data_IF_367360012968
#
_entry.id   IF_367360012968
#
_cell.length_a   1.000
_cell.length_b   1.000
_cell.length_c   1.000
_cell.angle_alpha   90.00
_cell.angle_beta   90.00
_cell.angle_gamma   90.00
#
_symmetry.space_group_name_H-M   'P 1'
#
loop_
_entity.id
_entity.type
_entity.pdbx_description
1 polymer ?
#
# COMPACT_ATOMS: atom_id res chain seq x y z
N UNK A 1 -19.57 20.92 -39.59
CA UNK A 1 -19.40 19.72 -38.58
C UNK A 1 -17.85 19.22 -37.56
N UNK A 2 -18.11 19.43 -36.20
CA UNK A 2 -16.84 19.51 -35.54
C UNK A 2 -17.04 18.23 -35.40
N UNK A 3 -15.97 17.24 -35.86
CA UNK A 3 -15.95 15.78 -35.51
C UNK A 3 -14.91 15.94 -33.71
N UNK A 4 -15.61 15.83 -33.04
CA UNK A 4 -15.41 15.41 -31.52
C UNK A 4 -14.70 14.64 -31.34
N UNK A 5 -13.31 14.37 -31.45
CA UNK A 5 -12.25 13.53 -30.89
C UNK A 5 -12.64 13.22 -29.38
N UNK A 6 -13.26 12.19 -28.97
CA UNK A 6 -13.63 11.55 -27.89
C UNK A 6 -11.95 10.88 -27.25
N UNK A 7 -11.41 11.66 -27.23
CA UNK A 7 -9.96 11.09 -26.49
C UNK A 7 -10.74 10.01 -25.18
N UNK A 8 -10.42 8.71 -25.48
CA UNK A 8 -11.00 7.45 -24.71
C UNK A 8 -9.60 7.88 -23.16
N UNK A 9 -10.12 8.38 -22.21
CA UNK A 9 -9.53 8.32 -21.14
C UNK A 9 -9.11 6.53 -20.70
N UNK A 10 -7.48 7.03 -20.19
CA UNK A 10 -6.85 5.34 -20.31
C UNK A 10 -7.17 5.44 -18.99
N UNK A 11 -8.04 3.92 -18.15
CA UNK A 11 -8.46 3.89 -16.87
C UNK A 11 -6.99 4.02 -16.01
N UNK A 12 -6.32 3.69 -16.23
CA UNK A 12 -4.88 4.22 -15.54
C UNK A 12 -4.88 5.50 -15.08
N UNK A 13 -4.61 6.72 -15.83
CA UNK A 13 -5.26 7.97 -15.80
C UNK A 13 -6.34 8.50 -14.67
N UNK A 14 -7.25 8.04 -14.95
CA UNK A 14 -8.47 7.94 -14.40
C UNK A 14 -8.54 7.60 -12.35
N UNK A 15 -7.70 6.33 -12.69
CA UNK A 15 -7.46 5.37 -11.65
C UNK A 15 -6.14 6.33 -10.87
N UNK A 16 -5.47 7.26 -11.51
CA UNK A 16 -4.47 7.82 -10.74
C UNK A 16 -5.15 9.44 -10.28
N UNK A 17 -6.01 9.97 -10.72
CA UNK A 17 -6.40 11.04 -10.17
C UNK A 17 -7.66 10.70 -9.53
N UNK A 18 -8.48 9.60 -9.11
CA UNK A 18 -9.44 8.88 -8.46
C UNK A 18 -8.80 9.26 -7.03
N UNK A 19 -7.28 8.28 -6.95
CA UNK A 19 -6.96 7.85 -5.97
C UNK A 19 -5.95 9.11 -5.57
N UNK A 20 -5.47 10.10 -6.21
CA UNK A 20 -3.96 10.68 -5.95
C UNK A 20 -4.48 12.24 -6.13
N UNK A 21 -5.12 12.27 -6.56
CA UNK A 21 -5.63 13.54 -7.73
C UNK A 21 -6.51 15.17 -6.87
N UNK A 22 -6.00 15.08 -5.50
CA UNK A 22 -6.57 16.46 -5.10
C UNK A 22 -5.80 16.88 -5.34
N UNK A 23 -6.01 18.68 -5.95
CA UNK A 23 -5.11 18.87 -5.70
C UNK A 23 -5.71 20.34 -4.46
N UNK A 24 -4.66 19.41 -3.03
CA UNK A 24 -4.34 19.64 -1.65
C UNK A 24 -3.19 19.79 -1.68
N UNK A 25 -2.11 20.52 -0.21
CA UNK A 25 -1.32 20.02 0.13
C UNK A 25 -0.62 18.52 0.42
N UNK A 26 -0.03 17.53 0.11
CA UNK A 26 0.41 16.11 0.11
C UNK A 26 -0.08 16.26 2.23
N UNK A 27 -0.78 15.39 2.11
CA UNK A 27 -0.97 15.37 3.36
C UNK A 27 0.06 14.68 4.45
N UNK A 28 0.23 15.80 5.40
CA UNK A 28 1.42 15.50 6.22
C UNK A 28 1.61 13.59 6.63
N UNK A 29 2.27 13.03 6.37
CA UNK A 29 2.70 11.79 7.13
C UNK A 29 3.38 11.87 8.05
N UNK A 30 2.84 11.34 9.30
CA UNK A 30 3.07 11.29 10.70
C UNK A 30 4.02 10.14 11.25
N UNK A 31 4.63 10.12 11.71
CA UNK A 31 5.52 8.84 12.17
C UNK A 31 4.37 8.15 13.21
N UNK A 32 4.02 7.09 13.81
CA UNK A 32 3.40 6.13 14.27
C UNK A 32 4.42 5.83 15.64
N UNK A 33 4.03 5.92 16.62
CA UNK A 33 4.62 5.30 17.88
C UNK A 33 5.75 3.75 17.57
N UNK A 34 6.84 4.02 18.19
CA UNK A 34 7.88 2.74 17.89
C UNK A 34 7.17 1.54 18.26
N UNK A 35 6.59 1.86 19.73
CA UNK A 35 5.59 0.41 20.17
C UNK A 35 4.66 0.33 20.69
N UNK A 36 3.66 -0.33 20.50
CA UNK A 36 2.44 -0.10 21.59
C UNK A 36 1.07 -0.10 20.05
N UNK A 37 -0.07 -0.21 20.35
CA UNK A 37 -0.71 -0.16 19.26
C UNK A 37 -0.98 0.94 19.27
N UNK A 38 -1.11 1.07 17.37
CA UNK A 38 -1.34 2.67 16.55
C UNK A 38 -2.48 2.69 16.55
N UNK A 39 -2.65 4.20 16.95
CA UNK A 39 -4.21 4.34 16.57
C UNK A 39 -4.28 5.65 15.56
N UNK A 40 -5.09 4.70 14.43
CA UNK A 40 -5.26 5.89 13.57
C UNK A 40 -6.48 6.58 13.31
N UNK A 41 -6.03 7.71 13.23
CA UNK A 41 -7.25 8.31 12.33
C UNK A 41 -8.05 8.49 11.21
N UNK A 42 -9.21 9.08 10.43
CA UNK A 42 -9.37 8.59 9.33
C UNK A 42 -8.90 9.86 8.79
N UNK A 43 -8.51 10.15 7.39
CA UNK A 43 -7.61 10.71 6.19
C UNK A 43 -6.86 10.98 7.31
N UNK A 44 -5.91 10.73 7.34
CA UNK A 44 -4.50 10.61 8.22
C UNK A 44 -3.69 9.73 7.97
N UNK A 45 -2.52 9.99 6.76
CA UNK A 45 -1.79 8.53 6.40
C UNK A 45 -0.66 9.10 8.08
N UNK A 46 -0.37 8.02 8.26
CA UNK A 46 0.79 7.60 9.54
C UNK A 46 1.39 6.32 9.03
N UNK A 47 3.13 6.37 8.95
CA UNK A 47 3.83 5.91 9.04
C UNK A 47 3.99 4.93 10.20
N UNK A 48 4.17 3.83 9.68
CA UNK A 48 4.46 2.23 10.65
C UNK A 48 5.37 1.55 10.50
N UNK A 49 6.25 1.35 11.54
CA UNK A 49 7.32 0.73 11.27
C UNK A 49 7.19 -0.79 12.04
N UNK A 50 7.27 -1.85 10.82
CA UNK A 50 7.31 -3.20 11.99
C UNK A 50 8.45 -4.10 11.95
N UNK A 51 8.82 -3.79 12.80
CA UNK A 51 10.49 -4.77 13.13
C UNK A 51 10.47 -5.73 14.45
N UNK A 52 11.78 -6.13 14.75
CA UNK A 52 11.89 -7.04 15.84
C UNK A 52 11.22 -6.64 17.53
N UNK A 53 11.52 -5.52 17.81
CA UNK A 53 10.94 -4.61 18.40
C UNK A 53 9.87 -4.40 18.95
N UNK A 54 8.69 -4.84 17.92
CA UNK A 54 7.12 -4.97 18.43
C UNK A 54 6.94 -6.00 18.63
N UNK A 55 7.69 -7.26 19.01
CA UNK A 55 7.13 -8.66 18.77
C UNK A 55 7.33 -9.78 17.95
N UNK A 56 6.85 -10.53 18.43
CA UNK A 56 6.39 -12.04 17.24
C UNK A 56 4.92 -12.38 17.65
N UNK A 57 3.57 -13.08 16.94
CA UNK A 57 2.77 -13.33 17.16
C UNK A 57 2.70 -14.56 16.32
N UNK A 58 1.71 -15.84 16.45
CA UNK A 58 1.43 -16.99 15.64
C UNK A 58 0.16 -16.20 14.64
N UNK A 59 -0.16 -15.90 13.44
CA UNK A 59 -1.19 -15.72 12.46
C UNK A 59 -1.29 -16.61 11.84
N UNK A 60 -2.58 -16.82 11.26
CA UNK A 60 -2.96 -17.83 10.27
C UNK A 60 -2.05 -18.32 9.29
N UNK A 61 -1.22 -16.99 8.34
CA UNK A 61 -0.07 -17.73 7.57
C UNK A 61 0.81 -17.19 8.26
N UNK A 62 1.15 -17.92 9.32
CA UNK A 62 2.79 -18.37 9.94
C UNK A 62 2.82 -16.66 11.24
N UNK A 63 4.47 -17.41 11.62
CA UNK A 63 4.55 -16.35 12.54
C UNK A 63 5.29 -15.28 12.31
N UNK A 64 4.79 -13.69 12.81
CA UNK A 64 5.24 -12.35 11.94
C UNK A 64 5.68 -11.72 13.14
N UNK A 65 6.29 -10.29 12.63
CA UNK A 65 6.82 -9.19 13.68
C UNK A 65 5.38 -8.20 13.06
N UNK A 66 4.98 -7.45 14.25
CA UNK A 66 3.33 -7.27 13.49
C UNK A 66 2.62 -6.02 14.26
N UNK A 67 2.26 -4.79 14.44
CA UNK A 67 1.64 -3.71 14.86
C UNK A 67 0.28 -3.84 14.48
N UNK A 68 -0.03 -3.41 15.95
CA UNK A 68 -1.53 -3.74 16.63
C UNK A 68 -2.12 -2.29 15.99
N UNK A 69 -3.12 -1.87 15.24
CA UNK A 69 -4.05 -0.96 14.90
C UNK A 69 -5.14 -0.82 15.34
N UNK A 70 -5.65 0.08 16.58
CA UNK A 70 -7.15 0.52 16.79
C UNK A 70 -7.28 1.84 16.23
N UNK A 71 -8.90 1.68 15.52
CA UNK A 71 -9.71 2.93 14.49
C UNK A 71 -9.98 3.77 16.16
N UNK A 72 -10.70 4.63 16.52
CA UNK A 72 -11.21 4.95 17.53
C UNK A 72 -12.37 4.45 17.35
N UNK A 73 -13.31 4.11 16.82
CA UNK A 73 -14.53 3.42 16.97
C UNK A 73 -15.15 2.32 15.81
N UNK A 74 -15.78 1.78 15.82
CA UNK A 74 -15.44 0.48 14.51
C UNK A 74 -16.85 1.18 13.68
N UNK A 75 -16.00 1.20 11.71
CA UNK A 75 -16.85 1.36 10.94
C UNK A 75 -17.00 0.30 10.32
N UNK A 76 -18.29 0.72 10.04
CA UNK A 76 -19.26 -0.40 9.07
C UNK A 76 -18.17 -0.83 7.73
N UNK A 77 -18.40 0.31 6.79
CA UNK A 77 -16.97 -0.02 5.62
C UNK A 77 -16.16 1.25 5.73
N UNK A 78 -14.68 1.10 5.21
CA UNK A 78 -13.17 1.60 5.23
C UNK A 78 -12.54 0.86 3.98
N UNK A 79 -11.51 2.20 3.22
CA UNK A 79 -11.05 1.18 2.44
C UNK A 79 -9.19 2.06 3.29
N UNK A 80 -8.45 1.23 3.16
CA UNK A 80 -7.27 1.21 3.46
C UNK A 80 -6.54 1.90 2.53
N UNK A 81 -6.06 2.68 2.44
CA UNK A 81 -4.75 2.78 1.03
C UNK A 81 -3.74 2.50 2.19
N UNK A 82 -2.68 1.73 1.19
CA UNK A 82 -1.12 1.28 1.59
C UNK A 82 0.50 1.37 0.52
N UNK A 83 0.93 1.97 2.02
CA UNK A 83 1.93 2.30 0.96
C UNK A 83 3.09 2.30 1.72
N UNK A 84 3.96 0.64 0.54
CA UNK A 84 4.74 0.28 1.33
C UNK A 84 6.09 0.65 0.76
N UNK A 85 7.01 1.35 1.76
CA UNK A 85 8.33 2.18 1.71
C UNK A 85 9.27 0.56 1.24
N UNK A 86 9.91 1.00 -0.08
CA UNK A 86 11.38 0.41 -0.64
C UNK A 86 12.25 0.64 0.34
N UNK A 87 12.86 -0.36 1.09
CA UNK A 87 14.11 0.08 1.93
C UNK A 87 15.23 -0.46 1.51
N UNK A 88 16.60 -0.22 2.22
CA UNK A 88 17.83 -0.73 1.61
C UNK A 88 17.54 -2.57 1.58
N UNK A 89 18.02 -3.46 1.13
CA UNK A 89 18.17 -4.95 1.63
C UNK A 89 18.66 -4.98 2.37
N UNK A 90 18.91 -6.03 3.59
CA UNK A 90 19.41 -6.20 4.94
C UNK A 90 20.11 -7.10 4.20
N UNK A 91 19.99 -8.12 3.41
CA UNK A 91 20.46 -9.32 3.18
C UNK A 91 21.41 -9.02 1.74
N UNK A 92 21.92 -7.83 1.18
CA UNK A 92 22.62 -7.70 0.27
C UNK A 92 22.71 -6.23 -0.75
N UNK A 93 22.93 -6.47 -1.69
CA UNK A 93 22.07 -5.22 -3.23
C UNK A 93 20.93 -5.23 -3.34
N UNK A 94 20.63 -3.62 -3.49
CA UNK A 94 19.35 -3.00 -4.14
C UNK A 94 18.55 -2.88 -2.97
N UNK A 95 17.23 -2.78 -3.20
CA UNK A 95 16.02 -2.43 -2.32
C UNK A 95 15.39 -3.78 -1.79
N UNK A 96 15.16 -3.90 -0.71
CA UNK A 96 13.74 -4.75 -0.64
C UNK A 96 12.42 -4.01 0.12
N UNK A 97 11.30 -4.82 -0.01
CA UNK A 97 10.05 -4.62 0.61
C UNK A 97 9.12 -5.04 1.67
N UNK A 98 8.62 -4.77 2.17
CA UNK A 98 7.62 -5.21 2.79
C UNK A 98 6.12 -6.15 2.07
N UNK A 99 6.14 -7.56 2.59
CA UNK A 99 4.68 -7.78 1.82
C UNK A 99 3.55 -7.44 3.17
N UNK A 100 2.82 -6.71 3.23
CA UNK A 100 1.74 -6.67 4.31
C UNK A 100 0.45 -7.52 3.85
N UNK A 101 0.26 -7.91 4.70
CA UNK A 101 -1.68 -8.21 5.21
C UNK A 101 -1.80 -8.03 6.24
N UNK A 102 -3.10 -7.37 6.04
CA UNK A 102 -4.20 -6.58 7.41
C UNK A 102 -4.85 -8.13 7.81
N UNK A 103 -5.16 -8.53 8.88
CA UNK A 103 -6.11 -9.04 10.24
C UNK A 103 -7.02 -8.00 10.74
N UNK A 104 -7.98 -8.29 10.31
CA UNK A 104 -8.96 -7.67 11.39
C UNK A 104 -9.19 -8.82 12.48
N UNK A 105 -9.32 -7.87 13.46
CA UNK A 105 -9.63 -8.63 15.09
C UNK A 105 -11.15 -8.39 15.56
N UNK A 106 -11.80 -9.34 15.89
CA UNK A 106 -12.84 -9.10 16.72
C UNK A 106 -12.49 -8.56 18.50
N UNK A 107 -13.66 -8.57 18.98
CA UNK A 107 -13.59 -7.77 20.41
C UNK A 107 -12.45 -8.51 21.24
N UNK A 108 -12.56 -10.32 21.19
CA UNK A 108 -11.61 -11.14 21.85
C UNK A 108 -10.35 -10.90 21.60
N UNK A 109 -9.79 -10.17 20.35
CA UNK A 109 -8.66 -9.94 19.97
C UNK A 109 -8.19 -11.22 18.97
N UNK A 110 -8.72 -12.27 18.33
CA UNK A 110 -8.92 -12.87 17.80
C UNK A 110 -8.77 -12.72 16.45
N UNK A 111 -8.04 -13.78 15.20
CA UNK A 111 -8.18 -12.86 13.89
C UNK A 111 -9.64 -13.49 13.17
N UNK A 112 -10.60 -12.66 12.66
CA UNK A 112 -11.65 -13.10 12.39
C UNK A 112 -11.37 -12.79 11.01
N UNK A 113 -10.62 -12.26 10.10
CA UNK A 113 -10.37 -11.92 8.64
C UNK A 113 -9.20 -11.56 8.72
N UNK A 114 -8.29 -12.33 7.23
CA UNK A 114 -7.13 -12.23 6.81
C UNK A 114 -7.53 -11.41 5.41
N UNK A 115 -6.43 -10.32 5.03
CA UNK A 115 -6.91 -9.82 4.15
C UNK A 115 -5.55 -9.07 3.46
N UNK A 116 -5.08 -10.10 2.67
CA UNK A 116 -3.67 -9.83 1.73
C UNK A 116 -3.95 -8.31 0.77
N UNK A 117 -2.93 -7.65 1.00
CA UNK A 117 -2.43 -6.48 0.28
C UNK A 117 -2.26 -6.80 -1.45
N UNK A 118 -2.90 -7.03 -1.79
CA UNK A 118 -2.69 -7.48 -3.73
C UNK A 118 -4.00 -6.75 -4.67
N UNK A 119 -3.86 -6.12 -5.76
CA UNK A 119 -2.49 -5.80 -6.47
C UNK A 119 -1.57 -4.63 -5.45
N UNK A 120 -0.31 -5.45 -5.61
CA UNK A 120 0.94 -3.73 -4.93
C UNK A 120 1.22 -3.43 -6.95
N UNK A 121 1.22 -1.98 -6.60
CA UNK A 121 1.07 -1.24 -8.09
C UNK A 121 2.65 -0.34 -7.61
N UNK A 122 3.77 -0.51 -8.44
CA UNK A 122 5.16 0.15 -8.79
C UNK A 122 4.57 1.84 -8.77
N UNK A 123 5.18 2.63 -8.03
CA UNK A 123 5.42 4.08 -7.95
C UNK A 123 6.48 4.44 -7.91
N UNK A 124 7.12 5.01 -9.05
CA UNK A 124 8.77 5.53 -9.16
C UNK A 124 8.49 6.93 -9.06
N UNK A 125 9.26 7.87 -8.29
CA UNK A 125 9.65 9.16 -8.20
C UNK A 125 10.54 9.43 -7.59
N UNK A 126 11.24 10.48 -9.11
CA UNK A 126 12.72 11.41 -8.68
C UNK A 126 13.02 11.77 -7.41
N UNK A 127 14.02 11.61 -6.59
CA UNK A 127 14.01 11.86 -5.32
C UNK A 127 13.58 11.59 -4.64
N UNK A 128 12.26 10.66 -4.52
CA UNK A 128 11.77 9.78 -3.16
C UNK A 128 12.09 8.36 -3.26
N UNK A 129 11.83 7.93 -1.80
CA UNK A 129 11.90 6.47 -2.10
C UNK A 129 10.54 5.72 -3.43
N UNK A 130 10.91 4.16 -3.68
CA UNK A 130 10.61 3.87 -4.58
C UNK A 130 9.07 3.28 -3.18
N UNK A 131 8.13 3.45 -4.14
CA UNK A 131 6.97 2.54 -3.10
C UNK A 131 6.45 1.79 -3.54
N UNK A 132 5.60 0.85 -3.14
CA UNK A 132 4.51 0.00 -3.60
C UNK A 132 3.21 0.20 -2.88
N UNK A 133 2.21 1.06 -3.77
CA UNK A 133 0.80 1.06 -3.84
C UNK A 133 -0.46 -0.04 -3.69
N UNK A 134 -1.41 0.40 -2.97
CA UNK A 134 -2.21 -0.78 -2.37
C UNK A 134 -3.59 -0.03 -1.97
N UNK A 135 -4.59 -0.68 -2.07
CA UNK A 135 -6.21 -0.01 -1.66
C UNK A 135 -7.09 -1.37 -1.54
N UNK A 136 -7.10 -1.44 -0.08
CA UNK A 136 -7.93 -2.43 0.47
C UNK A 136 -9.54 -2.26 0.81
N UNK A 137 -10.48 -3.06 0.67
CA UNK A 137 -11.95 -2.40 1.47
C UNK A 137 -11.75 -3.54 2.60
N UNK A 138 -12.14 -3.16 3.43
CA UNK A 138 -12.41 -3.81 4.61
C UNK A 138 -13.84 -3.07 5.78
N UNK A 139 -14.68 -4.79 5.91
CA UNK A 139 -15.66 -4.27 6.73
C UNK A 139 -15.83 -4.49 8.46
N UNK A 140 -17.08 -3.74 8.83
CA UNK A 140 -17.06 -3.93 10.43
C UNK A 140 -15.80 -3.52 11.40
N UNK A 141 -14.82 -2.81 10.99
CA UNK A 141 -13.29 -2.55 11.70
C UNK A 141 -13.55 -2.17 12.43
N UNK A 142 -12.69 -2.31 13.82
CA UNK A 142 -12.19 -1.51 14.85
C UNK A 142 -10.71 -1.77 15.42
N UNK A 143 -10.23 -2.79 14.84
CA UNK A 143 -8.84 -3.43 15.30
C UNK A 143 -8.49 -4.25 14.38
N UNK A 144 -7.07 -3.91 13.81
CA UNK A 144 -6.65 -4.73 12.92
C UNK A 144 -4.88 -4.76 13.34
N UNK A 145 -4.65 -5.88 12.52
CA UNK A 145 -2.99 -6.20 12.64
C UNK A 145 -2.97 -5.82 11.52
N UNK A 146 -1.28 -5.49 11.13
CA UNK A 146 -0.21 -5.32 9.99
C UNK A 146 0.89 -6.48 10.31
N UNK A 147 0.71 -7.16 9.03
CA UNK A 147 1.81 -7.88 9.48
C UNK A 147 2.42 -8.63 8.66
N UNK A 148 3.08 -9.50 8.04
CA UNK A 148 3.63 -10.62 6.41
C UNK A 148 3.65 -11.44 6.73
N UNK A 149 3.02 -12.07 5.75
CA UNK A 149 3.01 -13.70 5.83
C UNK A 149 4.24 -14.50 5.59
N UNK A 150 4.42 -15.59 6.44
CA UNK A 150 5.81 -16.46 6.31
C UNK A 150 6.31 -16.86 4.97
N UNK A 151 5.42 -17.38 4.31
CA UNK A 151 5.07 -17.87 2.59
C UNK A 151 6.05 -16.81 1.50
N UNK A 152 5.75 -15.44 2.21
CA UNK A 152 6.35 -13.77 1.43
C UNK A 152 7.77 -14.26 1.46
N UNK A 153 8.51 -14.29 2.53
CA UNK A 153 9.53 -14.08 2.76
C UNK A 153 10.50 -14.68 1.91
N UNK A 154 10.52 -15.84 0.93
CA UNK A 154 10.96 -16.59 -0.32
C UNK A 154 10.66 -16.28 -1.19
N UNK A 155 9.80 -15.14 -1.65
CA UNK A 155 9.27 -14.42 -2.73
C UNK A 155 9.91 -13.37 -2.81
N UNK A 156 9.27 -12.93 -3.47
CA UNK A 156 10.31 -11.20 -4.31
C UNK A 156 8.90 -10.77 -5.27
N UNK A 157 8.38 -9.24 -4.62
CA UNK A 157 7.38 -8.56 -5.96
C UNK A 157 8.28 -8.24 -7.10
N UNK A 158 7.44 -8.28 -8.24
CA UNK A 158 8.11 -8.12 -9.72
C UNK A 158 7.17 -7.45 -10.41
N UNK A 159 7.33 -5.85 -10.62
CA UNK A 159 6.64 -5.18 -11.51
C UNK A 159 6.24 -5.77 -12.73
N UNK A 160 5.04 -5.81 -13.24
CA UNK A 160 4.81 -5.85 -14.63
C UNK A 160 5.17 -4.75 -15.77
N UNK A 161 5.76 -5.67 -16.49
CA UNK A 161 6.14 -4.38 -18.14
C UNK A 161 5.13 -3.47 -18.12
N UNK A 162 5.49 -1.95 -17.96
CA UNK A 162 4.74 -1.46 -18.65
C UNK A 162 4.50 -1.41 -19.81
N UNK A 163 3.38 -1.29 -20.45
CA UNK A 163 2.89 -1.00 -22.37
C UNK A 163 3.76 0.29 -22.13
N UNK A 164 4.57 -0.01 -23.50
CA UNK A 164 5.11 1.42 -24.54
C UNK A 164 3.78 2.51 -24.73
N UNK A 165 3.89 3.19 -23.74
CA UNK A 165 2.91 4.84 -23.89
C UNK A 165 3.19 5.16 -25.23
N UNK A 166 2.82 4.48 -26.68
CA UNK A 166 2.69 5.46 -27.98
C UNK A 166 2.27 6.56 -27.73
N UNK A 167 3.33 7.56 -27.99
CA UNK A 167 2.49 9.06 -28.07
C UNK A 167 2.27 8.82 -29.54
N UNK A 168 1.10 9.94 -29.42
CA UNK A 168 0.60 10.22 -31.13
C UNK A 168 1.05 11.50 -31.51
N UNK A 169 2.05 12.04 -31.16
CA UNK A 169 2.33 13.05 -32.03
C UNK A 169 3.93 13.16 -31.90
N UNK A 170 4.69 13.37 -33.07
CA UNK A 170 6.36 13.37 -33.92
C UNK A 170 7.33 14.59 -32.49
N UNK A 171 6.71 14.97 -31.81
CA UNK A 171 7.57 15.95 -31.32
C UNK A 171 8.06 15.79 -29.95
N UNK A 172 7.78 15.01 -29.02
CA UNK A 172 7.68 14.70 -27.52
C UNK A 172 8.60 14.07 -27.39
N UNK A 173 9.82 14.74 -26.87
CA UNK A 173 10.99 14.19 -26.01
C UNK A 173 10.75 12.75 -25.44
N UNK A 174 11.69 11.90 -25.71
CA UNK A 174 11.41 10.22 -25.31
C UNK A 174 12.39 10.68 -23.85
N UNK A 175 11.74 10.45 -22.39
CA UNK A 175 12.56 9.48 -22.03
C UNK A 175 12.41 7.98 -22.02
N UNK A 176 12.99 7.34 -22.92
CA UNK A 176 12.98 6.18 -23.22
C UNK A 176 13.23 5.06 -21.33
N UNK A 177 12.50 5.22 -20.97
CA UNK A 177 12.03 4.20 -19.63
C UNK A 177 12.24 3.00 -20.34
N UNK A 178 12.92 2.33 -20.36
CA UNK A 178 12.80 1.18 -20.74
C UNK A 178 12.27 0.00 -20.08
N UNK A 179 10.98 -0.44 -20.04
CA UNK A 179 10.32 -1.58 -19.32
C UNK A 179 11.35 -2.12 -18.14
N UNK A 180 11.31 -1.10 -17.05
CA UNK A 180 12.77 -1.50 -16.18
C UNK A 180 11.69 -2.35 -15.14
N UNK A 181 11.57 -3.72 -15.45
CA UNK A 181 11.20 -4.97 -14.20
C UNK A 181 11.94 -4.85 -13.35
N UNK A 182 11.44 -4.30 -12.18
CA UNK A 182 11.94 -4.06 -11.02
C UNK A 182 11.43 -5.39 -10.08
N UNK A 183 12.35 -6.18 -9.62
CA UNK A 183 12.55 -7.36 -9.01
C UNK A 183 12.93 -6.94 -7.32
N UNK A 184 11.90 -7.05 -6.02
CA UNK A 184 12.58 -6.81 -4.94
C UNK A 184 11.96 -7.62 -4.10
N UNK A 185 13.30 -8.39 -3.48
CA UNK A 185 12.84 -9.33 -2.54
C UNK A 185 11.79 -8.51 -1.29
N UNK A 186 11.04 -9.77 -0.84
CA UNK A 186 10.22 -9.46 0.44
C UNK A 186 11.23 -9.73 1.93
N UNK A 187 10.71 -8.69 2.34
CA UNK A 187 11.11 -8.81 3.88
C UNK A 187 10.50 -8.84 4.96
N UNK A 188 10.67 -9.28 6.44
CA UNK A 188 10.01 -9.43 7.27
C UNK A 188 9.94 -8.51 8.32
N UNK A 189 10.22 -6.90 8.20
CA UNK A 189 10.34 -6.16 8.58
C UNK A 189 10.53 -5.10 7.44
N UNK A 190 10.07 -3.58 7.71
CA UNK A 190 9.93 -2.38 7.15
C UNK A 190 8.80 -1.16 7.26
N UNK A 191 9.06 -0.88 6.55
CA UNK A 191 8.21 0.89 6.15
C UNK A 191 6.91 0.60 5.88
N UNK A 192 5.91 0.66 6.13
CA UNK A 192 4.35 1.17 5.55
C UNK A 192 3.70 2.51 6.13
N UNK A 193 3.58 3.25 5.21
CA UNK A 193 2.06 4.11 5.37
C UNK A 193 0.94 3.87 5.02
N UNK A 194 -0.17 3.81 6.42
CA UNK A 194 -1.10 3.42 5.98
C UNK A 194 -2.44 4.90 6.69
N UNK A 195 -3.49 5.02 5.48
CA UNK A 195 -4.40 6.16 5.86
C UNK A 195 -5.73 4.69 5.46
N UNK A 196 -6.43 5.27 6.44
CA UNK A 196 -7.85 4.89 6.47
C UNK A 196 -9.21 6.20 6.12
N UNK A 197 -9.51 5.36 5.14
CA UNK A 197 -10.84 6.51 4.65
C UNK A 197 -12.14 5.69 5.06
N UNK A 198 -12.86 6.51 5.51
CA UNK A 198 -14.32 5.72 5.84
C UNK A 198 -15.12 6.21 4.30
N UNK A 199 -15.79 4.90 4.26
CA UNK A 199 -16.60 4.81 3.07
C UNK A 199 -18.33 4.37 3.27
N UNK A 200 -18.91 4.67 2.30
CA UNK A 200 -20.47 4.56 2.49
C UNK A 200 -20.53 3.80 2.28
N UNK A 201 -20.48 2.92 1.35
CA UNK A 201 -20.56 1.31 0.22
C UNK A 201 -18.93 0.55 0.94
N UNK A 202 -19.70 -1.06 0.50
CA UNK A 202 -18.56 -1.81 0.31
C UNK A 202 -18.21 -1.95 -0.67
N UNK A 203 -16.55 -2.08 -0.27
CA UNK A 203 -15.42 -2.06 -1.65
C UNK A 203 -15.67 -0.67 -2.49
N UNK A 204 -16.08 0.23 -2.17
CA UNK A 204 -15.82 1.97 -2.01
C UNK A 204 -14.48 2.01 -1.49
N UNK A 205 -14.09 3.22 -2.20
CA UNK A 205 -12.41 4.12 -1.69
C UNK A 205 -11.58 3.57 -2.09
N UNK A 206 -11.42 2.46 -2.74
CA UNK A 206 -10.61 1.80 -3.62
C UNK A 206 -11.16 1.91 -4.96
#
# INVERSE_FOLDING_TARGET
>A
MAVGSASAANPLTIWKERLFGRDGAEPLVHDAPDEGVVVLGLNRPERIHVDARNGSRKFPKGESHFREIELGREYEHVAVRVQVIATGNPKGRGNAVYKPILYVLDDDGKVREDKLIEPLHLDIRPFKPTRLLACVALDKVRRLVLATPNAALKKSFQSDSRSKLKASNKSAFYYSTDAVKVQMPFIDSGEVVLEVINTTRKGEGC
#
